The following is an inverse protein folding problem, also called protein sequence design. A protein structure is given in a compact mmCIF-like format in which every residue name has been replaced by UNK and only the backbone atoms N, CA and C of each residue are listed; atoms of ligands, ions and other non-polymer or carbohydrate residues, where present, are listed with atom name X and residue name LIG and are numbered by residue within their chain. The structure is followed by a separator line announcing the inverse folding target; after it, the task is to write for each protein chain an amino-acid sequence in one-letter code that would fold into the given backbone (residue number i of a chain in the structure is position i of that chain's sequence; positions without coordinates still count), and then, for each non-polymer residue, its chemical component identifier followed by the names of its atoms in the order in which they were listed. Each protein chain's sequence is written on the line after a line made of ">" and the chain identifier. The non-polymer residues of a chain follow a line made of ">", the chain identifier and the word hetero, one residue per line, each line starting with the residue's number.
data_IF_106671941588
#
_entry.id   IF_106671941588
#
_cell.length_a   1.000
_cell.length_b   1.000
_cell.length_c   1.000
_cell.angle_alpha   90.00
_cell.angle_beta   90.00
_cell.angle_gamma   90.00
#
_symmetry.space_group_name_H-M   'P 1'
#
loop_
_entity.id
_entity.type
_entity.pdbx_description
1 polymer ?
#
# COMPACT_ATOMS: atom_id res chain seq x y z
N UNK A 1 -21.13 22.51 50.95
CA UNK A 1 -20.86 21.57 49.93
C UNK A 1 -20.31 22.10 48.65
N UNK A 2 -19.04 22.42 48.21
CA UNK A 2 -18.44 22.68 47.32
C UNK A 2 -17.97 21.61 46.60
N UNK A 3 -18.96 21.53 45.34
CA UNK A 3 -18.32 20.86 44.21
C UNK A 3 -17.02 21.25 43.55
N UNK A 4 -15.92 20.78 43.59
CA UNK A 4 -14.88 20.79 43.28
C UNK A 4 -14.32 20.70 41.65
N UNK A 5 -14.76 21.60 41.07
CA UNK A 5 -14.71 21.50 39.53
C UNK A 5 -13.58 20.94 39.15
N UNK A 6 -13.42 20.00 38.33
CA UNK A 6 -12.37 19.28 37.74
C UNK A 6 -11.65 20.08 37.17
N UNK A 7 -10.62 20.72 37.15
CA UNK A 7 -10.21 21.61 36.14
C UNK A 7 -9.53 20.40 35.35
N UNK A 8 -10.09 20.71 33.80
CA UNK A 8 -9.50 19.57 32.76
C UNK A 8 -8.38 20.02 32.46
N UNK A 9 -7.30 18.78 32.43
CA UNK A 9 -6.23 19.44 31.87
C UNK A 9 -6.05 19.16 30.73
N UNK A 10 -5.39 20.53 30.29
CA UNK A 10 -5.08 21.02 28.79
C UNK A 10 -4.31 19.38 27.88
N UNK A 11 -4.90 19.15 26.66
CA UNK A 11 -4.32 17.70 25.57
C UNK A 11 -3.89 18.50 24.42
N UNK A 12 -2.55 17.72 23.89
CA UNK A 12 -1.78 18.49 23.18
C UNK A 12 -1.99 17.32 21.82
N UNK A 13 -2.40 17.15 20.66
CA UNK A 13 -2.26 16.40 19.12
C UNK A 13 -1.42 17.67 18.50
N UNK A 14 -0.48 16.71 18.12
CA UNK A 14 0.50 17.47 16.70
C UNK A 14 -0.40 16.56 15.86
N UNK A 15 -0.93 17.06 14.57
CA UNK A 15 -1.34 16.64 13.23
C UNK A 15 0.03 16.90 12.20
N UNK A 16 0.56 15.90 11.70
CA UNK A 16 1.64 16.13 10.47
C UNK A 16 0.80 15.57 9.48
N UNK A 17 0.87 16.13 8.10
CA UNK A 17 0.31 16.31 6.94
C UNK A 17 1.33 16.52 5.98
N UNK A 18 1.06 15.22 4.56
CA UNK A 18 2.08 15.58 3.19
C UNK A 18 1.58 17.13 2.91
N UNK A 19 2.63 17.73 2.42
CA UNK A 19 2.07 19.25 1.90
C UNK A 19 2.05 18.98 0.68
N UNK A 20 1.54 17.69 -0.46
CA UNK A 20 1.17 17.95 -1.71
C UNK A 20 0.00 16.66 -1.52
N UNK A 21 -0.89 16.64 -2.16
CA UNK A 21 -1.95 15.36 -2.99
C UNK A 21 -1.54 15.57 -4.07
N UNK A 22 -1.32 14.05 -4.32
CA UNK A 22 -1.45 13.63 -5.79
C UNK A 22 -2.19 12.19 -6.25
N UNK A 23 -3.26 12.27 -7.05
CA UNK A 23 -3.75 11.12 -7.85
C UNK A 23 -3.40 9.74 -7.73
N UNK A 24 -1.94 9.44 -7.52
CA UNK A 24 -1.68 8.16 -8.20
C UNK A 24 -0.56 8.08 -7.05
N UNK A 25 -0.62 8.84 -5.81
CA UNK A 25 -0.01 8.39 -4.60
C UNK A 25 -1.47 8.73 -3.20
N UNK A 26 -0.64 7.80 -1.99
CA UNK A 26 -1.41 7.76 -0.78
C UNK A 26 -0.95 9.50 -0.06
N UNK A 27 -2.19 9.69 -0.05
CA UNK A 27 -1.41 11.38 0.69
C UNK A 27 -1.35 10.37 2.57
N UNK A 28 -0.04 11.22 3.09
CA UNK A 28 -0.56 10.49 4.33
C UNK A 28 -0.98 11.59 5.75
N UNK A 29 -1.46 11.57 7.07
CA UNK A 29 -1.47 11.75 7.97
C UNK A 29 -1.13 11.61 9.45
N UNK A 30 0.01 11.56 10.00
CA UNK A 30 0.47 11.49 11.18
C UNK A 30 0.17 12.26 12.14
N UNK A 31 -0.96 11.34 13.23
CA UNK A 31 -0.88 12.12 14.78
C UNK A 31 -0.27 11.87 15.77
N UNK A 32 0.43 13.13 15.94
CA UNK A 32 1.44 12.55 17.68
C UNK A 32 0.50 13.05 18.47
N UNK A 33 0.88 12.18 19.85
CA UNK A 33 0.20 13.00 20.71
C UNK A 33 1.35 12.41 21.89
N UNK A 34 1.36 13.60 22.79
CA UNK A 34 1.69 13.45 24.33
C UNK A 34 0.69 13.61 24.95
N UNK A 35 0.62 12.66 26.95
CA UNK A 35 -0.37 13.41 27.71
C UNK A 35 -1.78 13.38 27.33
N UNK A 36 -2.10 12.84 26.56
CA UNK A 36 -3.69 12.69 25.89
C UNK A 36 -4.43 11.22 26.43
N UNK A 37 -5.38 11.56 26.87
CA UNK A 37 -6.20 10.31 26.72
C UNK A 37 -6.76 9.72 25.53
N UNK A 38 -6.01 8.14 25.94
CA UNK A 38 -6.36 7.40 24.25
C UNK A 38 -7.27 7.84 23.82
N UNK A 39 -8.72 7.19 24.81
CA UNK A 39 -9.82 7.37 23.95
C UNK A 39 -10.63 8.61 23.35
N UNK A 40 -9.87 9.99 23.68
CA UNK A 40 -9.78 11.42 23.18
C UNK A 40 -9.51 11.31 21.79
N UNK A 41 -8.08 10.23 21.99
CA UNK A 41 -7.32 10.56 20.04
C UNK A 41 -8.49 9.03 19.26
N UNK A 42 -8.77 8.26 20.00
CA UNK A 42 -9.60 7.48 18.96
C UNK A 42 -11.06 8.00 18.60
N UNK A 43 -11.40 9.19 19.28
CA UNK A 43 -12.76 9.67 19.01
C UNK A 43 -12.34 10.94 17.91
N UNK A 44 -11.13 11.40 17.65
CA UNK A 44 -10.50 11.93 17.21
C UNK A 44 -10.35 11.63 15.39
N UNK A 45 -9.85 10.26 15.52
CA UNK A 45 -9.34 9.35 14.31
C UNK A 45 -10.39 9.21 13.91
N UNK A 46 -11.93 8.32 14.60
CA UNK A 46 -13.04 8.43 14.22
C UNK A 46 -13.53 9.35 13.85
N UNK A 47 -14.04 10.60 14.07
CA UNK A 47 -13.85 11.72 13.12
C UNK A 47 -13.56 12.05 12.23
N UNK A 48 -12.60 11.82 12.18
CA UNK A 48 -11.35 12.04 10.89
C UNK A 48 -12.35 11.44 10.05
N UNK A 49 -12.19 9.93 9.93
CA UNK A 49 -12.53 8.35 9.28
C UNK A 49 -13.72 9.01 8.66
N UNK A 50 -15.02 9.53 9.36
CA UNK A 50 -16.12 9.79 8.86
C UNK A 50 -15.98 10.87 8.02
N UNK A 51 -14.99 11.59 8.28
CA UNK A 51 -15.59 13.21 7.44
C UNK A 51 -14.68 12.60 5.93
N UNK A 52 -13.59 11.75 5.82
CA UNK A 52 -12.78 11.48 4.77
C UNK A 52 -13.91 10.68 3.92
N UNK A 53 -14.61 9.38 4.39
CA UNK A 53 -15.22 8.76 3.92
C UNK A 53 -16.86 10.23 3.22
N UNK A 54 -17.44 11.05 3.99
CA UNK A 54 -18.31 11.96 3.74
C UNK A 54 -17.52 12.86 2.31
N UNK A 55 -16.45 12.61 2.37
CA UNK A 55 -16.11 13.47 1.03
C UNK A 55 -15.59 12.11 -0.20
N UNK A 56 -15.70 11.18 0.16
CA UNK A 56 -15.26 9.78 -1.05
C UNK A 56 -13.71 9.62 -1.22
N UNK A 57 -13.21 9.50 0.51
CA UNK A 57 -12.15 9.20 0.78
C UNK A 57 -11.76 7.63 1.73
N UNK A 58 -10.88 7.13 1.70
CA UNK A 58 -10.87 6.29 2.59
C UNK A 58 -10.01 6.72 3.37
N UNK A 59 -9.64 6.34 4.50
CA UNK A 59 -8.61 6.65 5.77
C UNK A 59 -8.21 5.39 6.44
N UNK A 60 -7.21 5.43 5.97
CA UNK A 60 -6.99 3.69 6.77
C UNK A 60 -5.34 3.98 7.53
N UNK A 61 -5.21 2.90 8.75
CA UNK A 61 -4.47 3.43 9.77
C UNK A 61 -3.14 1.93 8.91
N UNK A 62 -2.32 2.92 9.62
CA UNK A 62 -1.20 2.42 8.95
C UNK A 62 -0.14 1.85 9.71
N UNK A 63 0.85 0.92 9.81
CA UNK A 63 2.06 0.65 10.75
C UNK A 63 3.33 1.48 10.63
N UNK A 64 3.33 2.13 11.19
CA UNK A 64 4.26 3.14 11.40
C UNK A 64 5.71 2.55 11.89
N UNK A 65 6.68 1.54 11.20
CA UNK A 65 7.87 0.81 11.76
C UNK A 65 8.58 1.16 10.72
N UNK A 66 9.58 1.95 11.03
CA UNK A 66 11.67 1.34 10.36
C UNK A 66 12.34 0.31 10.92
N UNK A 67 11.24 -0.33 12.30
CA UNK A 67 12.27 -1.94 12.52
C UNK A 67 12.03 -2.91 12.24
N UNK A 68 13.09 -3.61 11.57
CA UNK A 68 12.75 -4.78 11.40
C UNK A 68 11.70 -5.70 12.52
N UNK A 69 11.26 -6.36 11.76
CA UNK A 69 10.44 -7.54 12.56
C UNK A 69 11.02 -8.96 12.48
N UNK A 70 11.44 -9.15 13.47
CA UNK A 70 11.84 -10.64 13.57
C UNK A 70 10.72 -11.90 13.42
N UNK A 71 8.97 -11.67 13.67
CA UNK A 71 8.43 -12.95 13.15
C UNK A 71 7.39 -12.60 12.52
N UNK A 72 7.49 -11.55 11.61
CA UNK A 72 6.92 -11.14 10.51
C UNK A 72 7.51 -10.72 9.12
N UNK A 73 8.37 -11.64 9.03
CA UNK A 73 9.41 -10.75 7.81
C UNK A 73 8.39 -10.74 6.53
N UNK A 74 9.25 -10.08 5.76
CA UNK A 74 8.72 -9.59 4.27
C UNK A 74 8.50 -10.81 3.56
N UNK A 75 7.62 -11.15 3.05
CA UNK A 75 8.03 -12.37 1.65
C UNK A 75 8.31 -11.67 0.54
N UNK A 76 9.46 -12.68 0.23
CA UNK A 76 10.63 -11.99 -0.79
C UNK A 76 9.92 -12.89 -1.90
N UNK A 77 9.70 -11.54 -3.16
CA UNK A 77 9.33 -12.42 -4.86
C UNK A 77 10.31 -11.92 -5.18
N UNK A 78 11.56 -12.59 -5.90
CA UNK A 78 12.64 -12.39 -6.79
C UNK A 78 12.42 -12.24 -7.85
N UNK A 79 12.76 -10.77 -8.45
CA UNK A 79 12.54 -10.62 -10.03
C UNK A 79 13.99 -10.33 -10.25
N UNK A 80 14.19 -10.58 -11.28
CA UNK A 80 15.55 -9.59 -12.39
C UNK A 80 15.48 -8.34 -12.08
N UNK A 81 16.15 -7.19 -11.94
CA UNK A 81 16.08 -5.85 -12.30
C UNK A 81 15.84 -5.34 -13.76
N UNK A 82 15.60 -6.24 -14.48
CA UNK A 82 15.33 -5.28 -15.96
C UNK A 82 13.78 -5.96 -15.85
N UNK A 83 13.11 -6.53 -15.36
CA UNK A 83 11.58 -7.00 -15.42
C UNK A 83 11.31 -6.19 -14.14
N UNK A 84 11.79 -5.22 -13.45
CA UNK A 84 10.72 -4.56 -12.28
C UNK A 84 9.50 -3.63 -12.85
N UNK A 85 10.48 -3.47 -13.89
CA UNK A 85 8.81 -1.47 -14.05
C UNK A 85 8.05 -2.39 -14.72
N UNK A 86 7.96 -3.48 -15.51
CA UNK A 86 6.75 -4.27 -15.91
C UNK A 86 6.22 -4.92 -14.80
N UNK A 87 6.83 -5.46 -13.74
CA UNK A 87 5.94 -5.99 -12.46
C UNK A 87 5.48 -4.50 -12.16
N UNK A 88 5.93 -3.63 -11.92
CA UNK A 88 5.66 -2.30 -11.28
C UNK A 88 4.01 -1.77 -12.29
N UNK A 89 4.02 -2.39 -13.42
CA UNK A 89 2.71 -1.65 -13.99
C UNK A 89 2.06 -2.99 -13.88
N UNK A 90 2.46 -4.13 -13.57
CA UNK A 90 0.96 -4.88 -13.02
C UNK A 90 0.76 -4.70 -11.82
N UNK A 91 1.37 -4.30 -10.96
CA UNK A 91 1.36 -4.06 -9.28
C UNK A 91 0.10 -2.55 -9.25
N UNK A 92 0.29 -2.01 -9.98
CA UNK A 92 -0.46 -0.34 -10.33
C UNK A 92 -2.11 -1.23 -11.40
N UNK A 93 -1.86 -1.28 -12.51
CA UNK A 93 -2.87 -1.26 -13.27
C UNK A 93 -3.59 -2.86 -13.13
N UNK A 94 -3.38 -3.97 -12.52
CA UNK A 94 -3.88 -5.09 -12.45
C UNK A 94 -4.18 -5.20 -10.90
N UNK A 95 -3.60 -5.07 -10.05
CA UNK A 95 -3.97 -5.09 -8.70
C UNK A 95 -3.97 -3.82 -7.39
N UNK A 96 -4.00 -2.83 -7.90
CA UNK A 96 -4.71 -1.42 -7.55
C UNK A 96 -3.83 -1.10 -6.15
N UNK A 97 -2.28 -1.45 -6.56
CA UNK A 97 -1.50 -0.71 -6.02
C UNK A 97 -1.42 1.24 -6.19
N UNK A 98 -0.88 1.62 -5.07
CA UNK A 98 -0.77 3.39 -5.25
C UNK A 98 0.76 3.66 -4.56
N UNK A 99 1.48 4.37 -4.79
CA UNK A 99 2.97 4.79 -4.45
C UNK A 99 2.16 5.41 -2.84
N UNK A 100 3.09 5.26 -1.98
CA UNK A 100 3.02 6.02 -0.70
C UNK A 100 4.07 6.94 -0.45
N UNK A 101 3.73 8.14 -0.23
CA UNK A 101 4.82 9.48 -0.02
C UNK A 101 5.81 9.20 0.88
N UNK A 102 7.14 8.80 -0.36
CA UNK A 102 8.11 8.64 0.16
C UNK A 102 8.95 9.58 1.22
N UNK A 103 9.53 8.86 2.26
CA UNK A 103 10.88 9.22 2.68
C UNK A 103 11.92 8.73 2.33
N UNK A 104 12.26 9.84 1.42
CA UNK A 104 13.76 9.69 0.98
C UNK A 104 14.62 8.83 0.58
N UNK A 105 14.71 7.48 1.07
CA UNK A 105 15.63 6.41 1.22
C UNK A 105 14.91 5.19 0.61
N UNK A 106 13.58 5.17 0.02
CA UNK A 106 12.83 3.82 -0.30
C UNK A 106 11.63 4.26 -0.91
N UNK A 107 11.42 3.60 -2.39
CA UNK A 107 9.83 3.42 -2.82
C UNK A 107 8.95 1.96 -2.13
N UNK A 108 7.80 2.56 -1.73
CA UNK A 108 7.02 1.50 -1.32
C UNK A 108 5.80 1.89 -1.66
N UNK A 109 4.52 0.85 -2.05
CA UNK A 109 3.42 0.89 -2.66
C UNK A 109 2.33 -0.07 -1.63
N UNK A 110 1.31 0.83 -2.05
CA UNK A 110 0.32 0.13 -0.91
C UNK A 110 -1.02 -0.39 -1.79
N UNK A 111 -1.69 -1.30 -1.55
CA UNK A 111 -3.02 -1.59 -2.33
C UNK A 111 -3.84 -0.44 -1.35
N UNK A 112 -4.68 -0.59 -2.52
CA UNK A 112 -6.00 0.73 -2.25
C UNK A 112 -6.48 0.42 -1.20
N UNK A 113 -6.72 -0.58 -0.49
CA UNK A 113 -7.54 -1.10 0.54
C UNK A 113 -6.67 -0.91 1.59
N UNK A 114 -5.23 -0.91 1.63
CA UNK A 114 -4.38 -1.35 2.69
C UNK A 114 -4.41 -2.19 3.42
N UNK A 115 -4.33 -3.35 2.75
CA UNK A 115 -4.43 -4.81 3.08
C UNK A 115 -3.26 -4.99 2.97
N UNK A 116 -1.97 -4.64 1.92
CA UNK A 116 -0.71 -5.12 1.52
C UNK A 116 0.27 -3.85 1.14
N UNK A 117 1.28 -4.40 1.51
CA UNK A 117 2.53 -3.66 0.82
C UNK A 117 3.64 -4.33 0.39
N UNK A 118 3.89 -3.27 -0.76
CA UNK A 118 5.06 -3.82 -1.73
C UNK A 118 6.11 -2.94 -1.37
N UNK A 119 7.59 -3.51 -1.50
CA UNK A 119 8.66 -2.38 -1.41
C UNK A 119 9.68 -3.07 -2.13
N UNK A 120 10.36 -2.36 -3.10
CA UNK A 120 11.62 -2.65 -3.51
C UNK A 120 12.66 -3.31 -2.88
N UNK A 121 13.40 -4.26 -3.17
CA UNK A 121 14.13 -4.83 -2.26
C UNK A 121 15.63 -3.78 -2.18
N UNK A 122 16.41 -3.07 -1.20
CA UNK A 122 17.61 -2.40 -1.99
C UNK A 122 18.58 -2.74 -2.82
N UNK A 123 18.48 -4.03 -2.98
CA UNK A 123 20.02 -5.01 -3.83
C UNK A 123 18.94 -4.25 -5.30
N UNK A 124 17.57 -4.57 -5.70
CA UNK A 124 17.43 -4.43 -6.66
C UNK A 124 16.61 -5.83 -7.22
N UNK A 125 17.00 -6.61 -6.52
CA UNK A 125 16.81 -8.47 -7.16
C UNK A 125 15.49 -9.32 -6.45
N UNK A 126 14.64 -8.14 -5.71
CA UNK A 126 13.68 -8.59 -5.62
C UNK A 126 12.35 -7.57 -5.09
N UNK A 127 11.18 -7.94 -4.96
CA UNK A 127 10.40 -7.13 -4.29
C UNK A 127 9.82 -8.11 -2.92
N UNK A 128 9.79 -6.98 -1.61
CA UNK A 128 9.47 -7.26 -0.52
C UNK A 128 7.70 -7.29 0.09
N UNK A 129 7.02 -7.90 0.54
CA UNK A 129 5.27 -8.14 0.33
C UNK A 129 5.28 -8.36 1.79
N UNK A 130 4.30 -7.18 2.18
CA UNK A 130 4.34 -7.30 3.51
C UNK A 130 2.74 -6.90 3.68
N UNK A 131 1.87 -7.66 4.60
CA UNK A 131 0.62 -7.39 5.14
C UNK A 131 0.26 -6.61 6.06
N UNK A 132 -0.67 -5.55 5.92
CA UNK A 132 -1.32 -4.97 7.47
C UNK A 132 -2.21 -5.58 8.24
N UNK A 133 -1.08 -5.81 8.92
CA UNK A 133 -1.28 -6.10 10.47
C UNK A 133 -2.02 -5.29 11.69
N UNK A 134 -2.04 -3.93 10.96
CA UNK A 134 -3.63 -3.19 11.73
C UNK A 134 -4.68 -3.30 11.57
N UNK A 135 -4.61 -4.51 10.23
CA UNK A 135 -6.26 -5.18 9.27
C UNK A 135 -6.16 -6.68 10.16
N UNK A 136 -7.17 -6.45 11.62
CA UNK A 136 -7.18 -8.07 12.31
C UNK A 136 -8.28 -9.15 11.29
N UNK A 137 -8.97 -8.64 10.22
CA UNK A 137 -10.17 -9.10 9.88
C UNK A 137 -9.31 -10.80 8.72
N UNK A 138 -10.24 -11.29 8.62
CA UNK A 138 -9.64 -12.88 8.04
C UNK A 138 -9.61 -12.61 6.90
N UNK A 139 -10.96 -11.70 6.32
CA UNK A 139 -11.42 -11.16 4.91
C UNK A 139 -9.51 -10.34 4.44
N UNK A 140 -9.11 -9.14 5.52
CA UNK A 140 -7.93 -8.81 4.80
C UNK A 140 -6.95 -9.37 4.39
N UNK A 141 -7.09 -10.45 5.32
CA UNK A 141 -5.67 -11.44 5.54
C UNK A 141 -5.84 -12.03 4.19
N UNK A 142 -6.96 -12.83 3.84
CA UNK A 142 -6.88 -14.07 2.64
C UNK A 142 -6.99 -12.94 1.25
N UNK A 143 -7.74 -11.53 1.28
CA UNK A 143 -7.46 -10.75 0.13
C UNK A 143 -6.42 -10.71 0.13
N UNK A 144 -4.91 -10.15 1.06
CA UNK A 144 -3.57 -9.79 0.68
C UNK A 144 -3.43 -11.50 0.24
N UNK A 145 -3.40 -12.17 0.54
CA UNK A 145 -2.50 -13.89 0.18
C UNK A 145 -3.20 -13.81 -1.09
N UNK A 146 -4.17 -13.49 -1.63
CA UNK A 146 -5.06 -13.56 -3.13
C UNK A 146 -4.17 -12.58 -4.20
N UNK A 147 -3.76 -11.59 -3.26
CA UNK A 147 -2.94 -10.35 -4.09
C UNK A 147 -1.55 -10.87 -4.51
N UNK A 148 -0.94 -11.08 -2.94
CA UNK A 148 0.22 -11.96 -3.34
C UNK A 148 0.50 -13.06 -4.15
N UNK A 149 -0.80 -13.96 -4.10
CA UNK A 149 -0.49 -15.17 -5.62
C UNK A 149 -0.30 -14.69 -6.72
N UNK A 150 -1.27 -13.49 -7.01
CA UNK A 150 -1.91 -12.97 -8.38
C UNK A 150 -0.39 -12.01 -8.34
N UNK A 151 0.33 -11.17 -7.63
CA UNK A 151 1.36 -10.70 -7.86
C UNK A 151 2.85 -11.79 -8.42
N UNK A 152 2.69 -13.08 -7.46
CA UNK A 152 3.36 -13.93 -8.72
C UNK A 152 3.75 -13.98 -9.55
N UNK A 153 2.54 -14.69 -9.86
CA UNK A 153 1.74 -14.88 -11.00
C UNK A 153 2.65 -14.36 -12.45
N UNK A 154 2.37 -12.66 -12.01
CA UNK A 154 2.68 -11.89 -12.96
C UNK A 154 4.35 -12.24 -13.07
N UNK A 155 4.81 -12.10 -12.01
CA UNK A 155 6.44 -11.99 -11.89
C UNK A 155 6.85 -13.38 -12.92
N UNK A 156 6.04 -14.51 -12.20
CA UNK A 156 6.49 -15.64 -13.16
C UNK A 156 6.39 -15.58 -14.59
N UNK A 157 5.13 -15.40 -14.97
CA UNK A 157 4.57 -14.94 -16.75
C UNK A 157 5.72 -14.11 -17.04
N UNK A 158 6.27 -12.62 -16.30
CA UNK A 158 7.55 -11.81 -16.82
C UNK A 158 8.85 -12.71 -17.28
N UNK A 159 9.46 -13.60 -16.41
CA UNK A 159 10.22 -14.54 -16.48
C UNK A 159 10.69 -15.19 -17.60
N UNK A 160 8.92 -16.02 -18.03
CA UNK A 160 8.88 -16.76 -18.66
C UNK A 160 9.03 -16.28 -19.93
N UNK A 161 8.59 -15.09 -20.03
CA UNK A 161 8.05 -14.44 -21.64
C UNK A 161 9.49 -14.00 -21.90
N UNK A 162 10.77 -13.55 -20.87
CA UNK A 162 12.03 -13.24 -21.66
C UNK A 162 12.33 -14.32 -21.67
N UNK A 163 12.56 -15.83 -20.90
CA UNK A 163 13.35 -16.86 -21.26
C UNK A 163 12.69 -17.34 -22.74
N UNK A 164 11.48 -17.09 -22.93
CA UNK A 164 10.94 -17.66 -24.34
C UNK A 164 11.62 -16.83 -25.44
N UNK A 165 11.58 -15.54 -25.36
CA UNK A 165 12.11 -14.25 -25.85
C UNK A 165 13.78 -14.53 -26.89
N UNK A 166 14.36 -15.09 -25.23
CA UNK A 166 15.71 -14.98 -25.67
C UNK A 166 16.25 -16.23 -26.52
N UNK A 167 15.19 -18.01 -26.21
CA UNK A 167 15.13 -19.08 -26.66
C UNK A 167 15.03 -18.74 -28.27
N UNK A 168 14.15 -17.85 -28.95
CA UNK A 168 13.63 -17.59 -30.31
C UNK A 168 14.57 -16.56 -30.43
N UNK A 169 15.71 -17.12 -31.56
CA UNK A 169 16.83 -16.19 -32.33
C UNK A 169 15.93 -15.51 -33.21
N UNK A 170 14.86 -15.54 -33.25
CA UNK A 170 14.43 -15.49 -34.45
C UNK A 170 13.64 -13.49 -34.50
N UNK A 171 14.25 -12.52 -35.09
CA UNK A 171 13.60 -10.98 -34.89
C UNK A 171 12.22 -10.90 -34.96
N UNK A 172 11.03 -11.77 -35.25
CA UNK A 172 9.65 -11.74 -35.47
C UNK A 172 8.76 -11.74 -33.98
N UNK A 173 9.62 -12.82 -33.21
CA UNK A 173 9.11 -13.28 -31.83
C UNK A 173 9.13 -12.04 -31.22
N UNK A 174 10.06 -10.92 -31.09
CA UNK A 174 10.35 -10.33 -30.23
C UNK A 174 9.51 -9.42 -30.48
N UNK A 175 8.58 -8.85 -31.53
CA UNK A 175 7.60 -7.90 -32.06
C UNK A 175 6.39 -8.49 -31.28
N UNK A 176 6.47 -9.84 -31.02
CA UNK A 176 4.82 -10.22 -30.81
C UNK A 176 5.02 -10.65 -29.27
N UNK A 177 6.42 -10.50 -29.11
CA UNK A 177 6.03 -10.81 -27.21
C UNK A 177 5.97 -8.91 -26.51
N UNK A 178 6.22 -7.80 -27.61
CA UNK A 178 5.69 -6.43 -27.31
C UNK A 178 4.63 -6.17 -27.36
N UNK A 179 3.66 -7.20 -28.23
CA UNK A 179 2.31 -6.63 -28.57
C UNK A 179 1.36 -7.74 -27.23
N UNK A 180 1.80 -8.64 -26.49
CA UNK A 180 1.44 -9.37 -25.10
C UNK A 180 1.74 -8.49 -24.04
N UNK A 181 2.63 -7.14 -24.55
CA UNK A 181 2.66 -6.74 -22.77
C UNK A 181 1.23 -5.69 -22.91
N UNK A 182 0.70 -5.56 -21.74
CA UNK A 182 -0.27 -4.73 -21.77
C UNK A 182 -0.27 -3.91 -22.36
N UNK A 183 -0.94 -2.96 -23.21
CA UNK A 183 -0.66 -1.42 -23.75
C UNK A 183 -1.27 -0.24 -22.77
N UNK A 184 -0.79 0.75 -22.74
CA UNK A 184 -0.80 1.90 -22.14
C UNK A 184 -2.00 1.61 -21.41
N UNK A 185 -2.23 1.39 -20.42
CA UNK A 185 -3.83 1.73 -19.61
C UNK A 185 -3.75 2.83 -19.08
N UNK A 186 -5.07 3.21 -20.17
CA UNK A 186 -6.16 4.47 -19.67
C UNK A 186 -6.26 4.44 -18.07
N UNK A 187 -6.33 5.48 -17.15
CA UNK A 187 -6.56 5.42 -16.20
C UNK A 187 -7.99 5.01 -15.54
N UNK A 188 -7.91 4.41 -14.61
CA UNK A 188 -9.54 3.84 -14.96
C UNK A 188 -10.12 4.95 -13.65
N UNK A 189 -11.50 4.40 -13.18
CA UNK A 189 -12.12 5.65 -12.34
C UNK A 189 -12.01 4.86 -11.37
N UNK A 190 -11.96 5.48 -10.00
CA UNK A 190 -11.61 4.92 -9.01
C UNK A 190 -12.87 4.29 -8.77
N UNK A 191 -13.23 2.71 -8.53
CA UNK A 191 -14.42 1.83 -8.07
C UNK A 191 -14.27 2.42 -6.72
N UNK A 192 -14.85 3.26 -5.39
CA UNK A 192 -15.48 2.80 -4.42
C UNK A 192 -16.24 1.36 -3.91
N UNK A 193 -14.97 0.70 -3.54
CA UNK A 193 -15.55 -0.45 -2.64
C UNK A 193 -16.09 -0.17 -1.26
N UNK A 194 -17.44 -0.54 -1.32
CA UNK A 194 -17.99 -1.02 0.15
C UNK A 194 -16.97 -2.42 0.93
N UNK A 195 -16.04 -1.81 1.71
CA UNK A 195 -15.58 -2.56 2.09
C UNK A 195 -16.20 -2.23 3.38
N UNK A 196 -17.24 -3.28 4.36
CA UNK A 196 -17.70 -2.54 5.20
C UNK A 196 -16.72 -3.21 6.73
N UNK A 197 -16.05 -2.01 7.01
CA UNK A 197 -15.86 -2.18 8.44
C UNK A 197 -16.80 -2.28 9.35
N UNK A 198 -16.78 -3.10 10.38
CA UNK A 198 -17.59 -3.12 10.76
C UNK A 198 -16.92 -2.37 12.35
N UNK A 199 -17.49 -1.03 12.74
CA UNK A 199 -17.34 -0.75 13.81
C UNK A 199 -18.37 -0.76 15.17
#
# INVERSE_FOLDING_TARGET
>A
GEQGGVRGRRMFVQVVVDATACEDQAWHLEVRWNMCQGHRVEDFIKYTARRAKRAGLLLLQMPTGRRPRPFSPPVRIALPDNLHQQALVGLVTQLGFVRESSSKSTTRWMHELGVAFVQADPQGQAFLWSTNRLMPSQAARTHSEHLLARFSEICEDLELAVGLAEASDSAEDLELAKLLLPGEVSPRPAAIADVACGC
#
